data_IF_059057178620
#
_entry.id   IF_059057178620
#
_cell.length_a   1.000
_cell.length_b   1.000
_cell.length_c   1.000
_cell.angle_alpha   90.00
_cell.angle_beta   90.00
_cell.angle_gamma   90.00
#
_symmetry.space_group_name_H-M   'P 1'
#
loop_
_entity.id
_entity.type
_entity.pdbx_description
1 polymer ?
#
# COMPACT_ATOMS: atom_id res chain seq x y z
N UNK A 1 8.01 17.13 9.03
CA UNK A 1 9.08 16.18 7.67
C UNK A 1 8.75 14.76 8.41
N UNK A 2 7.96 14.19 8.19
CA UNK A 2 7.26 12.08 8.28
C UNK A 2 7.91 12.08 7.32
N UNK A 3 9.38 11.16 7.29
CA UNK A 3 10.09 10.65 6.54
C UNK A 3 9.54 9.75 5.69
N UNK A 4 9.39 9.95 4.06
CA UNK A 4 8.74 9.16 3.07
C UNK A 4 9.72 7.75 3.25
N UNK A 5 10.85 7.25 4.01
CA UNK A 5 11.38 6.40 4.62
C UNK A 5 10.58 5.42 5.10
N UNK A 6 9.01 5.88 5.26
CA UNK A 6 8.36 4.68 6.33
C UNK A 6 7.07 4.32 4.85
N UNK A 7 6.87 5.15 3.45
CA UNK A 7 6.42 4.58 2.61
C UNK A 7 6.93 3.66 1.63
N UNK A 8 8.42 4.11 1.76
CA UNK A 8 9.31 3.09 1.08
C UNK A 8 9.22 1.76 2.01
N UNK A 9 9.67 1.86 3.05
CA UNK A 9 9.47 0.85 3.82
C UNK A 9 8.22 -0.01 3.83
N UNK A 10 6.69 0.62 3.33
CA UNK A 10 5.91 0.05 3.16
C UNK A 10 5.45 -0.91 1.61
N UNK A 11 5.83 0.21 0.71
CA UNK A 11 6.35 -0.87 -0.62
C UNK A 11 7.28 -2.36 -0.25
N UNK A 12 8.46 -1.99 0.44
CA UNK A 12 9.27 -3.20 0.92
C UNK A 12 8.63 -4.38 1.54
N UNK A 13 8.35 -3.83 2.45
CA UNK A 13 7.03 -4.99 2.75
C UNK A 13 6.14 -5.72 2.29
N UNK A 14 5.20 -5.11 1.09
CA UNK A 14 4.86 -5.52 0.07
C UNK A 14 5.49 -6.28 -0.87
N UNK A 15 6.35 -5.91 -1.28
CA UNK A 15 7.50 -6.70 -2.09
C UNK A 15 7.79 -8.14 -0.94
N UNK A 16 8.17 -8.21 0.16
CA UNK A 16 9.16 -9.24 0.85
C UNK A 16 7.91 -9.81 1.00
N UNK A 17 6.32 -9.79 1.40
CA UNK A 17 5.57 -10.25 1.70
C UNK A 17 4.63 -11.02 0.51
N UNK A 18 5.27 -10.81 -0.81
CA UNK A 18 4.36 -11.27 -2.33
C UNK A 18 3.39 -10.56 -1.94
N UNK A 19 3.02 -9.81 -1.53
CA UNK A 19 1.99 -9.07 -1.96
C UNK A 19 1.59 -8.76 -3.17
N UNK A 20 2.44 -7.81 -3.36
CA UNK A 20 2.63 -7.19 -5.29
C UNK A 20 2.34 -8.16 -5.98
N UNK A 21 3.26 -9.53 -6.22
CA UNK A 21 3.32 -10.77 -6.93
C UNK A 21 1.88 -11.28 -6.70
N UNK A 22 1.04 -11.27 -5.80
CA UNK A 22 -0.41 -11.94 -5.70
C UNK A 22 -1.14 -10.86 -6.22
N UNK A 23 -1.33 -9.62 -5.98
CA UNK A 23 -2.21 -8.74 -6.35
C UNK A 23 -1.88 -8.68 -8.30
N UNK A 24 -0.53 -8.92 -8.50
CA UNK A 24 -0.96 -9.27 -10.45
C UNK A 24 -1.43 -10.31 -10.93
N UNK A 25 -1.03 -11.07 -9.72
CA UNK A 25 -1.89 -12.43 -10.52
C UNK A 25 -3.60 -12.48 -10.36
N UNK A 26 -4.11 -11.79 -9.32
CA UNK A 26 -5.37 -11.83 -9.50
C UNK A 26 -5.82 -10.44 -9.93
N UNK A 27 -5.11 -9.63 -10.40
CA UNK A 27 -5.28 -8.33 -11.39
C UNK A 27 -5.14 -8.71 -12.75
N UNK A 28 -4.47 -10.03 -12.94
CA UNK A 28 -4.20 -10.82 -14.45
C UNK A 28 -4.82 -10.40 -15.38
N UNK A 29 -6.10 -10.63 -14.86
CA UNK A 29 -7.90 -10.28 -16.36
C UNK A 29 -7.54 -9.06 -16.62
N UNK A 30 -7.52 -8.03 -15.63
CA UNK A 30 -7.43 -7.05 -15.86
C UNK A 30 -6.80 -5.89 -16.25
N UNK A 31 -5.64 -6.29 -17.02
CA UNK A 31 -4.01 -5.83 -17.30
C UNK A 31 -4.71 -5.74 -18.80
N UNK A 32 -4.50 -4.19 -19.08
CA UNK A 32 -5.15 -3.77 -20.47
C UNK A 32 -3.74 -3.78 -21.09
N UNK A 33 -3.98 -3.84 -22.61
CA UNK A 33 -2.81 -4.00 -23.62
C UNK A 33 -2.54 -2.66 -24.38
N UNK A 34 -1.53 -2.85 -23.81
CA UNK A 34 -0.38 -1.21 -23.93
C UNK A 34 0.11 -0.54 -22.99
N UNK A 35 -0.28 -0.74 -21.96
CA UNK A 35 0.01 -0.07 -20.67
C UNK A 35 1.21 -0.63 -20.13
N UNK A 36 2.23 -0.24 -19.75
CA UNK A 36 3.44 -0.96 -19.23
C UNK A 36 3.46 -1.03 -17.94
N UNK A 37 1.93 -0.82 -17.46
CA UNK A 37 2.21 -0.66 -15.68
C UNK A 37 1.25 -2.46 -15.58
N UNK A 38 1.84 -2.93 -14.68
CA UNK A 38 1.49 -3.78 -13.99
C UNK A 38 0.42 -3.34 -13.11
N UNK A 39 -1.12 -4.49 -13.25
CA UNK A 39 -1.95 -3.74 -12.33
C UNK A 39 -1.65 -4.16 -10.95
N UNK A 40 -1.26 -5.61 -10.96
CA UNK A 40 -0.61 -5.63 -9.15
C UNK A 40 0.58 -4.30 -8.81
N UNK A 41 1.20 -4.15 -9.12
CA UNK A 41 1.89 -2.77 -8.94
C UNK A 41 1.11 -1.57 -8.77
N UNK A 42 0.29 -1.35 -9.31
CA UNK A 42 -0.99 -0.01 -9.06
C UNK A 42 -1.34 -0.08 -8.40
N UNK A 43 -1.98 -1.06 -7.84
CA UNK A 43 -2.85 -1.80 -6.17
C UNK A 43 -1.99 -1.86 -5.52
N UNK A 44 -0.78 -1.94 -5.29
CA UNK A 44 0.36 -2.02 -4.67
C UNK A 44 0.83 -0.43 -3.93
N UNK A 45 0.47 0.56 -5.03
CA UNK A 45 1.06 1.39 -4.90
C UNK A 45 0.16 2.28 -4.51
N UNK A 46 -1.34 2.21 -4.93
CA UNK A 46 -2.46 2.84 -3.86
C UNK A 46 -2.47 2.45 -2.69
N UNK A 47 -2.38 1.36 -2.12
CA UNK A 47 -1.91 0.74 -0.78
C UNK A 47 -0.71 1.69 -0.21
N UNK A 48 0.07 2.04 -0.41
CA UNK A 48 1.27 2.66 -0.14
C UNK A 48 0.78 4.27 0.09
N UNK A 49 0.34 4.32 -1.00
CA UNK A 49 -0.38 6.25 -0.31
C UNK A 49 -1.12 6.23 0.33
N UNK A 50 -2.14 4.92 0.04
CA UNK A 50 -3.45 5.45 1.45
C UNK A 50 -2.14 5.01 3.00
N UNK A 51 -1.35 4.15 3.21
CA UNK A 51 -0.84 3.98 4.24
C UNK A 51 0.18 5.17 4.76
N UNK A 52 0.37 5.57 3.82
CA UNK A 52 1.84 7.02 3.72
C UNK A 52 0.48 8.25 4.61
N UNK A 53 -0.94 8.14 4.64
CA UNK A 53 -1.73 9.33 4.83
C UNK A 53 -2.22 9.56 3.88
N UNK A 54 -2.35 9.61 2.53
CA UNK A 54 -3.00 10.08 1.37
C UNK A 54 -4.46 9.73 1.68
N UNK A 55 -5.78 10.68 0.70
CA UNK A 55 -6.97 10.53 1.62
C UNK A 55 -7.36 10.49 -0.26
N UNK A 56 -7.13 10.59 -1.40
CA UNK A 56 -7.46 11.18 -2.94
C UNK A 56 -6.52 10.28 -3.79
N UNK A 57 -6.89 9.55 -4.81
CA UNK A 57 -6.50 8.97 -5.30
C UNK A 57 -5.24 9.64 -6.52
N UNK A 58 -5.29 10.88 -6.64
CA UNK A 58 -4.60 11.95 -6.58
C UNK A 58 -3.05 12.17 -6.00
N UNK A 59 -3.51 11.96 -4.99
CA UNK A 59 -2.18 11.39 -3.59
C UNK A 59 -1.15 10.45 -4.40
N UNK A 60 -1.67 9.92 -5.14
CA UNK A 60 -0.39 9.00 -5.91
C UNK A 60 0.72 9.81 -7.02
N UNK A 61 0.31 11.10 -7.00
CA UNK A 61 1.38 12.03 -7.52
C UNK A 61 2.36 11.91 -6.96
N UNK A 62 2.57 12.19 -5.32
CA UNK A 62 3.60 12.31 -4.18
C UNK A 62 4.74 11.18 -4.48
N UNK A 63 3.97 9.46 -4.74
CA UNK A 63 4.90 8.54 -4.73
C UNK A 63 5.67 8.73 -6.10
N UNK A 64 4.81 9.05 -7.47
CA UNK A 64 5.29 9.07 -8.76
C UNK A 64 6.66 10.39 -9.33
N UNK A 65 5.96 11.50 -7.90
CA UNK A 65 7.37 12.67 -8.29
C UNK A 65 9.02 12.20 -7.22
N UNK A 66 8.32 11.32 -7.33
CA UNK A 66 9.75 9.90 -6.27
C UNK A 66 9.55 8.90 -7.04
N UNK A 67 9.96 9.15 -8.46
CA UNK A 67 10.67 7.91 -8.97
C UNK A 67 11.88 6.56 -8.54
N UNK A 68 12.81 7.64 -8.11
CA UNK A 68 13.58 6.73 -8.20
C UNK A 68 13.70 6.57 -6.59
N UNK A 69 12.43 6.13 -6.21
CA UNK A 69 12.20 5.55 -4.76
C UNK A 69 11.27 4.45 -5.25
N UNK A 70 10.38 4.66 -5.38
CA UNK A 70 9.02 4.00 -5.88
C UNK A 70 8.85 3.45 -7.30
N UNK A 71 10.26 3.42 -8.09
CA UNK A 71 10.01 3.13 -9.57
C UNK A 71 8.60 3.83 -10.20
N UNK A 72 8.16 3.53 -11.74
CA UNK A 72 7.62 4.35 -12.66
C UNK A 72 6.05 3.96 -11.86
N UNK A 73 5.78 4.62 -10.85
CA UNK A 73 3.69 4.82 -10.64
C UNK A 73 2.95 5.22 -11.41
N UNK A 74 2.09 4.71 -11.69
CA UNK A 74 0.87 5.02 -12.69
C UNK A 74 0.37 6.53 -12.44
N UNK A 75 -0.29 6.88 -13.33
CA UNK A 75 -0.72 8.17 -13.39
C UNK A 75 -2.34 7.58 -12.46
N UNK A 76 -2.74 9.21 -12.08
CA UNK A 76 -4.13 9.34 -11.53
C UNK A 76 -4.96 8.60 -12.96
N UNK A 77 -5.07 8.79 -13.65
CA UNK A 77 -6.35 8.34 -14.59
C UNK A 77 -6.30 7.13 -15.00
N UNK A 78 -4.61 6.48 -14.66
CA UNK A 78 -4.68 4.98 -15.25
C UNK A 78 -4.66 3.99 -13.59
N UNK A 79 -4.53 4.74 -12.44
CA UNK A 79 -5.20 4.12 -11.72
C UNK A 79 -6.64 3.68 -11.00
N UNK A 80 -7.42 5.04 -11.70
CA UNK A 80 -8.72 5.34 -11.83
C UNK A 80 -9.22 4.09 -12.52
N UNK A 81 -8.96 3.66 -13.72
CA UNK A 81 -9.13 3.17 -14.58
C UNK A 81 -9.28 1.59 -13.96
N UNK A 82 -8.31 1.24 -13.61
CA UNK A 82 -7.70 -0.57 -12.81
C UNK A 82 -8.79 -0.20 -11.84
N UNK A 83 -9.21 0.81 -11.24
CA UNK A 83 -10.30 0.70 -10.19
C UNK A 83 -11.91 0.39 -10.73
N UNK A 84 -12.16 0.88 -11.13
CA UNK A 84 -13.47 0.77 -12.25
C UNK A 84 -13.30 -0.34 -13.05
N UNK A 85 -12.43 -1.05 -13.28
CA UNK A 85 -12.38 -2.42 -13.66
C UNK A 85 -12.36 -3.52 -12.73
N UNK A 86 -12.05 -3.22 -10.93
CA UNK A 86 -12.04 -4.19 -10.28
C UNK A 86 -13.62 -4.38 -9.75
N UNK A 87 -14.20 -5.22 -10.37
CA UNK A 87 -15.83 -6.21 -9.75
C UNK A 87 -15.29 -7.09 -8.43
N UNK A 88 -16.74 -7.78 -7.61
CA UNK A 88 -16.60 -8.19 -6.62
C UNK A 88 -15.58 -9.25 -6.22
N UNK A 89 -15.50 -10.11 -7.59
CA UNK A 89 -14.79 -11.18 -7.70
C UNK A 89 -12.44 -10.60 -7.40
N UNK A 90 -12.46 -9.86 -8.14
CA UNK A 90 -11.31 -9.34 -8.43
C UNK A 90 -10.72 -8.68 -7.18
N UNK A 91 -12.16 -8.11 -5.77
CA UNK A 91 -12.01 -7.66 -4.84
C UNK A 91 -11.92 -8.68 -3.82
N UNK A 92 -12.62 -9.48 -3.71
CA UNK A 92 -12.55 -10.93 -3.04
C UNK A 92 -11.08 -11.61 -2.94
N UNK A 93 -10.39 -11.66 -4.50
CA UNK A 93 -9.25 -12.17 -4.48
C UNK A 93 -7.95 -11.40 -3.78
N UNK A 94 -8.25 -9.80 -4.23
CA UNK A 94 -7.31 -8.90 -3.39
C UNK A 94 -7.28 -8.94 -1.75
N UNK A 95 -8.47 -9.20 -1.16
CA UNK A 95 -8.48 -9.72 0.17
C UNK A 95 -7.93 -10.76 0.76
N UNK A 96 -8.02 -12.02 -0.02
CA UNK A 96 -7.06 -13.03 -0.02
C UNK A 96 -6.14 -12.80 -0.17
N UNK A 97 -5.48 -12.69 -1.01
CA UNK A 97 -3.61 -12.26 -1.44
C UNK A 97 -3.34 -11.64 -0.02
N UNK A 98 -4.08 -9.89 0.59
CA UNK A 98 -3.97 -9.49 1.53
C UNK A 98 -3.25 -10.34 2.99
N UNK A 99 -4.31 -11.21 2.88
CA UNK A 99 -4.74 -12.14 3.93
C UNK A 99 -3.26 -13.06 4.14
N UNK A 100 -3.12 -13.69 2.88
CA UNK A 100 -1.98 -14.78 3.06
C UNK A 100 -0.52 -13.29 2.63
N UNK A 101 -0.03 -12.00 2.51
CA UNK A 101 0.50 -11.70 2.60
C UNK A 101 0.69 -11.62 4.70
N UNK A 102 0.08 -10.79 5.28
CA UNK A 102 -0.31 -10.97 5.97
C UNK A 102 0.13 -12.00 7.16
N UNK A 103 -0.26 -13.20 6.62
CA UNK A 103 0.05 -14.74 7.27
C UNK A 103 1.97 -14.46 7.15
N UNK A 104 2.38 -14.19 5.72
CA UNK A 104 3.71 -14.02 5.66
C UNK A 104 4.50 -13.39 6.75
N UNK A 105 3.59 -12.11 6.82
CA UNK A 105 4.60 -10.97 7.71
C UNK A 105 4.23 -11.22 8.72
N UNK A 106 3.75 -12.22 9.52
CA UNK A 106 3.32 -12.61 11.06
C UNK A 106 4.54 -13.54 11.45
N UNK A 107 4.62 -14.49 10.58
CA UNK A 107 5.82 -15.83 10.32
C UNK A 107 7.50 -15.14 10.18
N UNK A 108 7.46 -14.21 9.38
CA UNK A 108 8.64 -13.85 9.29
C UNK A 108 9.03 -12.96 10.28
N UNK A 109 7.54 -12.12 11.24
CA UNK A 109 7.96 -11.45 12.29
C UNK A 109 8.49 -12.56 13.87
N UNK A 110 7.58 -13.42 13.73
CA UNK A 110 7.88 -14.51 14.73
C UNK A 110 9.39 -15.11 14.58
N UNK A 111 9.55 -15.60 13.51
CA UNK A 111 11.40 -15.96 12.74
C UNK A 111 12.23 -14.82 13.16
N UNK A 112 12.17 -13.86 13.44
CA UNK A 112 12.71 -12.51 13.89
C UNK A 112 13.31 -12.26 15.04
N UNK A 113 12.23 -12.72 15.79
CA UNK A 113 12.86 -12.50 17.16
C UNK A 113 12.50 -11.80 17.95
N UNK A 114 12.44 -9.96 17.17
CA UNK A 114 12.00 -8.70 18.10
C UNK A 114 10.31 -9.13 18.27
N UNK A 115 9.97 -8.86 18.92
CA UNK A 115 8.45 -8.46 19.57
C UNK A 115 8.78 -7.20 19.01
N UNK A 116 7.19 -6.76 18.02
CA UNK A 116 6.92 -5.42 17.02
C UNK A 116 7.33 -4.54 18.95
N UNK A 117 8.14 -3.35 18.04
CA UNK A 117 8.14 -2.62 19.36
C UNK A 117 6.54 -1.98 19.38
N UNK A 118 6.46 -1.95 20.85
CA UNK A 118 4.54 -1.19 20.77
C UNK A 118 4.52 0.16 20.45
N UNK A 119 4.17 0.21 18.87
CA UNK A 119 4.04 1.78 18.43
C UNK A 119 3.27 2.37 19.44
N UNK A 120 3.46 3.76 20.45
CA UNK A 120 2.83 4.53 21.00
C UNK A 120 2.16 5.64 20.07
N UNK A 121 1.42 5.11 19.55
CA UNK A 121 0.61 6.15 18.60
C UNK A 121 -0.02 6.86 20.15
N UNK A 122 0.64 8.27 20.12
CA UNK A 122 0.35 9.26 21.08
C UNK A 122 -1.01 9.69 20.99
N UNK A 123 -1.71 8.74 21.48
CA UNK A 123 -3.43 9.44 22.00
C UNK A 123 -3.04 11.01 22.61
N UNK A 124 -3.62 12.02 21.45
CA UNK A 124 -3.24 13.31 21.81
C UNK A 124 -4.53 13.39 22.62
N UNK A 125 -4.77 13.18 24.21
CA UNK A 125 -5.26 13.34 24.86
C UNK A 125 -5.23 14.73 25.18
N UNK A 126 -6.10 15.44 24.59
CA UNK A 126 -6.48 17.15 24.47
C UNK A 126 -6.98 17.31 26.28
N UNK A 127 -6.42 17.39 27.46
CA UNK A 127 -6.64 17.78 28.75
C UNK A 127 -5.71 19.27 28.78
N UNK A 128 -6.68 20.54 28.20
CA UNK A 128 -6.57 21.70 29.76
C UNK A 128 -7.62 22.04 30.46
N UNK A 129 -7.74 22.13 31.35
CA UNK A 129 -8.31 22.34 32.40
C UNK A 129 -7.81 23.92 32.59
N UNK A 130 -8.25 24.58 33.63
CA UNK A 130 -9.16 25.46 34.07
C UNK A 130 -8.56 26.59 34.07
N UNK A 131 -9.68 27.98 33.86
CA UNK A 131 -9.39 29.24 34.86
C UNK A 131 -9.09 30.40 33.72
N UNK A 132 -9.07 31.81 34.13
CA UNK A 132 -9.18 31.98 35.16
C UNK A 132 -11.22 32.25 35.63
#
# INVERSE_FOLDING_TARGET
MVGHAGARLLADLADATGLTAAYSAALRPLRPRGTGHDPGRIATDLAVMLADGGEAIADLAVLRDQAAVFGPVASTPTAWRLLADVDETAAASLASARAQAREVAWMQAADHGEGIPAARAAAHAARSGPGP
#
